data_IF_858789194431
#
_entry.id   IF_858789194431
#
_cell.length_a   1.000
_cell.length_b   1.000
_cell.length_c   1.000
_cell.angle_alpha   90.00
_cell.angle_beta   90.00
_cell.angle_gamma   90.00
#
_symmetry.space_group_name_H-M   'P 1'
#
loop_
_entity.id
_entity.type
_entity.pdbx_description
1 polymer ?
#
# COMPACT_ATOMS: atom_id res chain seq x y z
N UNK A 1 -8.70 61.62 -12.19
CA UNK A 1 -7.76 60.56 -11.59
C UNK A 1 -8.86 59.21 -10.84
N UNK A 2 -8.36 58.44 -12.22
CA UNK A 2 -8.93 57.09 -12.55
C UNK A 2 -8.23 55.98 -11.43
N UNK A 3 -8.79 55.60 -10.67
CA UNK A 3 -8.52 54.72 -9.36
C UNK A 3 -8.82 53.22 -10.67
N UNK A 4 -7.15 52.48 -10.95
CA UNK A 4 -7.04 51.23 -11.63
C UNK A 4 -6.99 50.58 -10.50
N UNK A 5 -8.17 49.79 -9.89
CA UNK A 5 -8.49 48.35 -9.56
C UNK A 5 -7.90 47.21 -9.46
N UNK A 6 -6.25 47.10 -9.66
CA UNK A 6 -5.85 46.23 -9.55
C UNK A 6 -6.17 44.67 -8.89
N UNK A 7 -7.42 44.20 -9.46
CA UNK A 7 -7.70 42.82 -9.54
C UNK A 7 -6.69 41.86 -9.56
N UNK A 8 -5.83 41.33 -8.88
CA UNK A 8 -5.27 40.69 -8.68
C UNK A 8 -6.15 39.10 -8.91
N UNK A 9 -6.18 38.74 -10.06
CA UNK A 9 -6.85 37.17 -9.98
C UNK A 9 -5.95 36.09 -9.76
N UNK A 10 -5.93 35.73 -8.58
CA UNK A 10 -5.27 34.65 -7.73
C UNK A 10 -5.40 33.35 -8.78
N UNK A 11 -4.30 33.19 -8.82
CA UNK A 11 -4.16 32.01 -10.13
C UNK A 11 -4.79 30.68 -9.17
N UNK A 12 -5.88 29.89 -9.89
CA UNK A 12 -5.94 28.60 -9.07
C UNK A 12 -4.85 27.45 -8.69
N UNK A 13 -5.14 27.84 -7.70
CA UNK A 13 -3.52 26.42 -7.16
C UNK A 13 -3.85 25.20 -7.70
N UNK A 14 -3.34 24.66 -8.41
CA UNK A 14 -3.56 23.52 -9.11
C UNK A 14 -3.11 22.40 -8.04
N UNK A 15 -3.55 21.44 -7.85
CA UNK A 15 -3.47 20.11 -7.35
C UNK A 15 -2.60 19.58 -8.38
N UNK A 16 -1.11 19.28 -7.83
CA UNK A 16 -0.28 18.13 -8.41
C UNK A 16 -0.48 17.39 -8.47
N UNK A 17 -0.88 16.90 -10.39
CA UNK A 17 -1.35 15.46 -10.52
C UNK A 17 -0.26 14.75 -10.09
N UNK A 18 1.24 15.21 -10.35
CA UNK A 18 2.14 14.32 -10.70
C UNK A 18 2.94 13.60 -8.76
N UNK A 19 2.68 14.56 -7.52
CA UNK A 19 2.58 14.29 -6.30
C UNK A 19 1.59 13.37 -5.57
N UNK A 20 1.15 12.49 -6.37
CA UNK A 20 -0.12 11.98 -5.27
C UNK A 20 0.53 11.25 -4.11
N UNK A 21 -0.89 10.93 -2.97
CA UNK A 21 0.00 10.01 -1.82
C UNK A 21 -0.86 8.50 -2.03
N UNK A 22 0.34 7.76 -1.96
CA UNK A 22 -0.02 6.11 -2.38
C UNK A 22 0.11 5.36 -0.85
N UNK A 23 -0.78 5.16 -0.74
CA UNK A 23 -1.37 4.10 0.40
C UNK A 23 -1.02 2.84 0.12
N UNK A 24 0.38 1.98 0.50
CA UNK A 24 0.58 1.18 -0.17
C UNK A 24 0.73 -0.13 0.85
N UNK A 25 0.32 -1.02 1.06
CA UNK A 25 0.60 -2.28 1.23
C UNK A 25 -0.30 -3.37 1.22
N UNK A 26 0.26 -4.75 1.19
CA UNK A 26 -0.20 -5.99 1.02
C UNK A 26 -1.40 -6.61 1.44
N UNK A 27 -2.45 -7.02 0.32
CA UNK A 27 -4.20 -6.99 0.88
C UNK A 27 -3.75 -7.85 2.08
N UNK A 28 -4.67 -7.50 3.76
CA UNK A 28 -4.52 -7.89 4.78
C UNK A 28 -3.61 -7.55 5.37
N UNK A 29 -2.85 -6.73 5.10
CA UNK A 29 -1.72 -5.90 6.22
C UNK A 29 -2.40 -4.77 6.78
N UNK A 30 -3.21 -4.56 6.66
CA UNK A 30 -4.48 -3.70 7.70
C UNK A 30 -4.40 -2.08 6.72
N UNK A 31 -4.55 -2.27 5.45
CA UNK A 31 -4.59 -1.07 4.52
C UNK A 31 -5.95 -0.05 4.95
N UNK A 32 -6.97 -1.24 5.70
CA UNK A 32 -8.36 -0.85 5.60
C UNK A 32 -7.75 0.71 6.74
N UNK A 33 -7.09 0.47 7.87
CA UNK A 33 -6.80 1.42 8.43
C UNK A 33 -6.28 2.48 8.46
N UNK A 34 -5.16 2.43 7.75
CA UNK A 34 -4.28 3.42 7.37
C UNK A 34 -5.06 4.26 6.28
N UNK A 35 -5.86 3.25 5.83
CA UNK A 35 -6.62 4.52 4.48
C UNK A 35 -7.58 5.52 5.25
N UNK A 36 -8.53 4.63 6.38
CA UNK A 36 -8.92 5.70 7.77
C UNK A 36 -8.26 6.71 8.23
N UNK A 37 -7.14 6.34 8.90
CA UNK A 37 -5.92 7.26 9.19
C UNK A 37 -6.01 8.34 8.64
N UNK A 38 -5.22 7.98 7.20
CA UNK A 38 -5.11 9.31 5.89
C UNK A 38 -6.04 10.33 5.63
N UNK A 39 -7.51 9.50 5.43
CA UNK A 39 -8.76 10.25 5.48
C UNK A 39 -8.89 11.28 6.57
N UNK A 40 -9.20 10.59 8.09
CA UNK A 40 -9.17 11.30 8.95
C UNK A 40 -8.50 12.71 9.30
N UNK A 41 -7.06 12.55 8.41
CA UNK A 41 -6.14 13.65 8.81
C UNK A 41 -6.47 14.63 7.46
N UNK A 42 -7.44 14.55 6.44
CA UNK A 42 -7.67 14.98 5.54
C UNK A 42 -7.21 14.86 4.34
N UNK A 43 -6.64 14.08 4.01
CA UNK A 43 -6.00 13.10 2.30
C UNK A 43 -7.07 12.82 1.78
N UNK A 44 -6.77 13.40 0.33
CA UNK A 44 -8.58 12.97 -0.16
C UNK A 44 -7.72 11.35 -0.99
N UNK A 45 -8.63 10.35 -1.31
CA UNK A 45 -7.91 9.24 -1.98
C UNK A 45 -9.04 8.86 -3.15
N UNK A 46 -9.69 9.51 -3.22
CA UNK A 46 -10.94 9.72 -4.69
C UNK A 46 -12.28 9.80 -4.16
N UNK A 47 -13.27 9.75 -4.80
CA UNK A 47 -14.80 9.99 -5.10
C UNK A 47 -15.35 9.02 -4.75
N UNK A 48 -15.22 8.11 -4.96
CA UNK A 48 -15.25 6.67 -4.64
C UNK A 48 -14.54 5.43 -4.05
N UNK A 49 -15.27 5.24 -2.54
CA UNK A 49 -14.18 4.26 -1.64
C UNK A 49 -15.10 3.51 -1.54
N UNK A 50 -14.66 1.64 -1.77
CA UNK A 50 -15.46 1.30 -1.43
C UNK A 50 -15.42 0.63 -0.20
N UNK A 51 -16.05 -0.32 1.01
CA UNK A 51 -16.52 -0.63 2.25
C UNK A 51 -15.05 -1.01 2.68
N UNK A 52 -14.12 -1.39 2.11
CA UNK A 52 -12.47 -1.53 2.83
C UNK A 52 -11.92 -0.38 2.31
N UNK A 53 -12.10 0.81 2.10
CA UNK A 53 -11.63 2.13 1.56
C UNK A 53 -10.48 2.35 0.27
N UNK A 54 -10.86 1.04 -0.50
CA UNK A 54 -10.09 1.04 -1.79
C UNK A 54 -10.66 2.10 -2.34
N UNK A 55 -9.98 2.54 -3.03
CA UNK A 55 -10.49 3.37 -4.13
C UNK A 55 -10.70 3.02 -5.63
N UNK A 56 -11.95 2.88 -5.87
CA UNK A 56 -12.67 2.28 -6.62
C UNK A 56 -12.44 2.19 -8.28
N UNK A 57 -12.23 4.14 -8.55
CA UNK A 57 -11.92 4.13 -9.53
C UNK A 57 -10.53 3.97 -10.86
N UNK A 58 -9.19 3.44 -9.72
CA UNK A 58 -8.20 2.88 -9.72
C UNK A 58 -8.35 1.55 -9.88
N UNK A 59 -9.05 0.47 -9.72
CA UNK A 59 -9.10 -0.91 -9.80
C UNK A 59 -9.06 -1.08 -11.27
N UNK A 60 -9.40 -1.20 -12.60
CA UNK A 60 -9.63 -1.42 -13.78
C UNK A 60 -8.15 -0.85 -13.86
N UNK A 61 -7.39 -0.06 -14.23
CA UNK A 61 -6.26 0.58 -14.63
C UNK A 61 -5.09 -0.45 -13.55
N UNK A 62 -5.26 -0.28 -12.44
CA UNK A 62 -4.31 -1.28 -11.33
C UNK A 62 -4.43 -2.97 -11.81
N UNK A 63 -5.47 -3.20 -11.80
CA UNK A 63 -5.52 -4.38 -11.84
C UNK A 63 -4.91 -5.01 -13.61
N UNK A 64 -5.11 -4.21 -13.98
CA UNK A 64 -4.33 -4.49 -15.82
C UNK A 64 -2.94 -4.32 -15.27
N UNK A 65 -2.78 -3.28 -15.00
CA UNK A 65 -1.02 -3.19 -15.35
C UNK A 65 -0.33 -4.18 -14.00
N UNK A 66 -1.00 -4.33 -12.92
CA UNK A 66 -0.42 -5.76 -12.21
C UNK A 66 -0.61 -7.22 -12.54
N UNK A 67 -1.75 -7.26 -13.74
CA UNK A 67 -1.74 -8.65 -14.12
C UNK A 67 -0.29 -8.43 -15.15
N UNK A 68 0.04 -7.49 -15.76
CA UNK A 68 0.95 -7.52 -17.07
C UNK A 68 2.22 -7.42 -16.29
N UNK A 69 2.77 -6.42 -15.00
CA UNK A 69 3.81 -6.70 -14.68
C UNK A 69 4.10 -7.92 -13.77
N UNK A 70 2.94 -8.67 -13.44
CA UNK A 70 3.48 -9.94 -13.23
C UNK A 70 3.66 -11.35 -14.05
N UNK A 71 3.26 -10.89 -15.47
CA UNK A 71 3.50 -11.25 -16.42
C UNK A 71 5.03 -11.46 -17.06
N UNK A 72 4.92 -10.37 -17.22
CA UNK A 72 6.38 -9.60 -17.95
C UNK A 72 6.63 -8.61 -17.45
N UNK A 73 8.13 -8.05 -17.32
CA UNK A 73 9.23 -6.95 -17.25
C UNK A 73 8.47 -5.56 -18.25
N UNK A 74 8.08 -4.77 -17.67
CA UNK A 74 7.69 -3.68 -18.52
C UNK A 74 8.88 -2.70 -18.34
N UNK A 75 9.84 -2.95 -19.40
CA UNK A 75 11.20 -1.87 -19.52
C UNK A 75 10.98 -0.33 -19.33
N UNK A 76 11.99 0.30 -18.50
CA UNK A 76 11.80 1.52 -18.26
C UNK A 76 11.72 2.55 -19.69
N UNK A 77 11.54 3.45 -20.22
CA UNK A 77 11.46 3.58 -21.77
C UNK A 77 10.71 3.44 -22.69
N UNK A 78 10.13 1.63 -22.58
CA UNK A 78 9.46 1.35 -23.58
C UNK A 78 8.27 1.82 -23.79
N UNK A 79 7.55 1.68 -25.24
CA UNK A 79 6.32 2.20 -25.51
C UNK A 79 5.05 1.55 -24.37
N UNK A 80 5.22 0.57 -24.26
CA UNK A 80 4.22 0.18 -22.76
C UNK A 80 4.16 1.02 -21.48
N UNK A 81 5.88 1.11 -21.32
CA UNK A 81 5.92 2.24 -20.26
C UNK A 81 5.29 3.23 -20.16
N UNK A 82 5.54 3.88 -21.99
CA UNK A 82 5.11 5.38 -21.99
C UNK A 82 3.35 5.44 -21.97
N UNK A 83 2.84 4.05 -22.51
CA UNK A 83 1.28 4.19 -22.59
C UNK A 83 0.63 3.92 -20.76
N UNK A 84 1.39 3.11 -20.08
CA UNK A 84 0.99 3.04 -18.62
C UNK A 84 0.93 4.71 -17.83
N UNK A 85 2.16 5.32 -18.29
CA UNK A 85 2.32 6.72 -17.75
C UNK A 85 1.36 7.33 -17.80
N UNK A 86 0.92 7.48 -19.02
CA UNK A 86 -0.20 8.78 -19.98
C UNK A 86 -1.32 7.80 -19.40
N UNK A 87 -1.71 6.83 -19.40
CA UNK A 87 -2.98 6.16 -18.62
C UNK A 87 -3.60 6.30 -17.36
N UNK A 88 -2.01 6.16 -16.20
CA UNK A 88 -2.47 6.49 -15.02
C UNK A 88 -2.16 7.82 -15.04
N UNK A 89 -1.51 8.77 -15.34
CA UNK A 89 -1.60 10.13 -15.33
C UNK A 89 -3.27 11.19 -15.61
N UNK A 90 -3.56 10.32 -17.01
CA UNK A 90 -4.82 10.87 -17.26
C UNK A 90 -5.83 10.22 -16.28
N UNK A 91 -5.97 9.11 -15.88
CA UNK A 91 -6.99 8.96 -14.53
C UNK A 91 -6.86 9.72 -13.88
N UNK A 92 -5.37 10.31 -13.16
CA UNK A 92 -5.65 11.17 -12.06
C UNK A 92 -6.73 12.62 -12.48
N UNK A 93 -6.25 12.75 -13.38
CA UNK A 93 -6.12 14.02 -13.86
C UNK A 93 -8.18 14.08 -14.23
N UNK A 94 -8.63 12.86 -14.39
CA UNK A 94 -10.07 13.05 -14.39
C UNK A 94 -10.36 12.81 -12.85
N UNK A 95 -10.30 12.04 -12.09
CA UNK A 95 -10.40 11.73 -10.47
C UNK A 95 -10.54 13.48 -10.35
N UNK A 96 -9.62 13.84 -10.20
CA UNK A 96 -9.14 15.35 -9.72
C UNK A 96 -9.96 16.37 -10.41
N UNK A 97 -9.97 16.23 -11.61
CA UNK A 97 -11.24 17.25 -12.33
C UNK A 97 -12.89 16.85 -11.57
N UNK A 98 -13.42 15.91 -10.99
CA UNK A 98 -14.79 15.82 -10.98
C UNK A 98 -14.42 15.76 -9.21
N UNK A 99 -13.18 16.12 -8.67
CA UNK A 99 -13.03 16.12 -6.72
C UNK A 99 -12.99 17.78 -7.40
N UNK A 100 -13.71 18.39 -6.53
CA UNK A 100 -13.71 20.17 -5.84
C UNK A 100 -12.74 20.07 -4.93
N UNK A 101 -11.42 20.17 -5.26
CA UNK A 101 -10.58 19.94 -4.46
C UNK A 101 -10.16 21.34 -3.63
N UNK A 102 -9.97 21.87 -2.49
CA UNK A 102 -9.68 23.11 -2.26
C UNK A 102 -8.00 23.47 -2.33
N UNK A 103 -7.26 24.59 -2.73
CA UNK A 103 -5.80 24.91 -3.10
C UNK A 103 -4.98 24.21 -2.22
N UNK A 104 -4.01 23.12 -2.39
CA UNK A 104 -3.36 22.35 -1.39
C UNK A 104 -3.34 21.35 -0.85
N UNK A 105 -4.90 20.67 -1.64
CA UNK A 105 -5.42 19.64 -0.96
C UNK A 105 -4.56 18.55 -1.33
N UNK A 106 -4.02 17.26 -0.31
CA UNK A 106 -3.54 16.42 -0.53
C UNK A 106 -4.45 15.36 -0.95
N UNK A 107 -3.84 14.73 -2.20
CA UNK A 107 -4.66 13.78 -2.67
C UNK A 107 -3.79 12.51 -2.96
N UNK A 108 -4.53 10.80 -3.16
CA UNK A 108 -4.10 10.05 -3.29
C UNK A 108 -5.09 8.64 -3.46
N UNK A 109 -4.36 7.68 -3.12
CA UNK A 109 -5.01 6.44 -3.32
C UNK A 109 -4.90 5.26 -2.50
N UNK A 110 -5.62 4.25 -1.92
CA UNK A 110 -5.34 3.15 -1.27
C UNK A 110 -5.81 2.06 -2.11
N UNK A 111 -5.12 1.01 -2.44
CA UNK A 111 -5.63 -0.20 -3.49
C UNK A 111 -4.39 -0.88 -3.49
N UNK A 112 -4.49 -1.82 -2.67
CA UNK A 112 -3.63 -3.44 -2.22
C UNK A 112 -2.97 -3.69 -3.36
N UNK A 113 -3.30 -3.80 -4.57
CA UNK A 113 -2.77 -4.35 -5.83
C UNK A 113 -1.93 -3.23 -6.35
N UNK A 114 -1.76 -2.01 -6.07
CA UNK A 114 -0.62 -1.57 -6.60
C UNK A 114 0.71 -1.52 -5.99
N UNK A 115 0.92 -2.55 -5.10
CA UNK A 115 2.49 -3.22 -4.63
C UNK A 115 2.80 -3.79 -5.55
N UNK A 116 2.31 -4.56 -6.44
CA UNK A 116 2.63 -5.38 -7.54
C UNK A 116 3.13 -4.53 -9.36
N UNK A 117 2.40 -3.52 -9.19
CA UNK A 117 3.10 -2.65 -10.36
C UNK A 117 3.50 -1.02 -9.77
N UNK A 118 4.41 -1.30 -8.94
CA UNK A 118 4.81 -0.09 -7.93
C UNK A 118 6.03 0.53 -8.81
N UNK A 119 6.89 -0.04 -9.05
CA UNK A 119 7.68 0.66 -10.33
C UNK A 119 7.32 1.40 -11.54
N UNK A 120 6.51 0.91 -12.14
CA UNK A 120 5.49 1.48 -13.25
C UNK A 120 4.87 2.75 -13.07
N UNK A 121 4.29 2.31 -11.64
CA UNK A 121 3.56 3.91 -10.89
C UNK A 121 4.48 4.77 -10.08
N UNK A 122 5.45 4.41 -10.05
CA UNK A 122 6.51 5.41 -9.07
C UNK A 122 7.38 5.93 -10.47
N UNK A 123 7.28 5.64 -11.66
CA UNK A 123 8.04 6.29 -13.05
C UNK A 123 6.70 7.19 -13.28
N UNK A 124 5.37 6.61 -13.19
CA UNK A 124 4.21 7.58 -13.93
C UNK A 124 3.90 8.67 -12.95
N UNK A 125 3.88 8.51 -11.59
CA UNK A 125 4.12 9.97 -10.28
C UNK A 125 5.74 10.11 -9.90
N UNK A 126 6.37 10.79 -10.45
CA UNK A 126 7.81 11.00 -9.95
C UNK A 126 8.12 11.48 -8.60
N UNK A 127 6.85 12.53 -8.62
CA UNK A 127 7.13 13.49 -7.01
C UNK A 127 5.71 12.64 -5.93
N UNK A 128 5.51 11.15 -6.31
CA UNK A 128 4.71 10.31 -5.20
C UNK A 128 5.03 10.45 -3.93
N UNK A 129 4.84 10.61 -2.68
CA UNK A 129 5.04 10.02 -1.40
C UNK A 129 4.15 8.79 -1.04
N UNK A 130 4.69 7.99 -0.44
CA UNK A 130 4.64 6.67 -0.09
C UNK A 130 4.42 6.14 1.14
N UNK A 131 3.15 5.75 1.68
CA UNK A 131 3.18 5.49 2.55
C UNK A 131 3.56 3.94 3.10
N UNK A 132 4.27 3.28 3.14
CA UNK A 132 4.59 1.78 3.05
C UNK A 132 4.07 0.87 4.15
N UNK A 133 2.74 0.25 4.38
CA UNK A 133 2.37 -0.48 5.54
C UNK A 133 2.76 -2.14 5.79
N UNK A 134 3.25 -2.67 5.93
CA UNK A 134 3.87 -3.72 6.55
C UNK A 134 3.31 -4.69 7.88
N UNK A 135 2.85 -5.87 7.51
CA UNK A 135 2.71 -6.23 8.70
C UNK A 135 3.28 -8.04 9.09
N UNK A 136 3.61 -8.32 10.01
CA UNK A 136 4.77 -9.57 10.16
C UNK A 136 3.59 -10.99 9.48
N UNK A 137 5.29 -11.45 9.33
CA UNK A 137 4.71 -12.51 7.95
C UNK A 137 3.59 -13.68 8.79
N UNK A 138 3.86 -13.77 10.18
CA UNK A 138 3.15 -14.94 10.77
C UNK A 138 1.82 -14.49 10.61
N UNK A 139 1.36 -13.28 11.19
CA UNK A 139 0.03 -12.70 11.33
C UNK A 139 -0.54 -12.53 10.25
N UNK A 140 0.09 -12.37 8.81
CA UNK A 140 0.03 -12.30 7.39
C UNK A 140 -0.80 -13.74 6.52
N UNK A 141 0.47 -14.45 7.02
CA UNK A 141 0.09 -15.82 6.72
C UNK A 141 -1.17 -16.96 7.08
N UNK A 142 -1.13 -17.27 8.33
CA UNK A 142 -1.92 -17.50 9.61
C UNK A 142 -3.26 -16.89 9.17
N UNK A 143 -3.47 -16.22 8.63
CA UNK A 143 -4.71 -15.39 8.26
C UNK A 143 -5.61 -15.81 7.02
N UNK A 144 -6.66 -15.91 6.70
CA UNK A 144 -7.48 -15.91 5.28
C UNK A 144 -7.14 -15.55 4.30
N UNK A 145 -6.89 -16.23 3.28
CA UNK A 145 -5.94 -16.17 2.43
C UNK A 145 -6.65 -14.78 1.39
N UNK A 146 -5.99 -13.64 1.07
CA UNK A 146 -6.38 -12.75 0.51
C UNK A 146 -6.76 -12.86 -0.83
N UNK A 147 -7.38 -12.47 -1.77
CA UNK A 147 -7.57 -13.01 -3.63
C UNK A 147 -6.28 -12.53 -4.10
N UNK A 148 -5.13 -11.95 -4.05
CA UNK A 148 -3.79 -11.63 -4.58
C UNK A 148 -2.88 -12.71 -4.06
N UNK A 149 -3.45 -13.97 -3.25
CA UNK A 149 -2.66 -14.97 -2.88
C UNK A 149 -3.73 -16.66 -3.03
N UNK A 150 -4.67 -16.25 -4.07
CA UNK A 150 -5.67 -17.67 -4.13
C UNK A 150 -5.47 -17.83 -5.83
N UNK A 151 -5.44 -18.99 -5.72
CA UNK A 151 -5.42 -19.05 -7.39
C UNK A 151 -6.58 -19.37 -8.52
N UNK A 152 -7.94 -19.61 -7.75
CA UNK A 152 -8.86 -19.25 -8.19
C UNK A 152 -9.52 -17.98 -8.65
N UNK A 153 -8.32 -17.01 -8.15
CA UNK A 153 -8.58 -15.70 -8.53
C UNK A 153 -7.86 -15.24 -9.74
N UNK A 154 -8.08 -14.47 -10.74
CA UNK A 154 -7.31 -14.66 -11.83
C UNK A 154 -6.02 -13.16 -11.74
N UNK A 155 -5.83 -12.21 -10.35
CA UNK A 155 -4.80 -11.95 -10.29
C UNK A 155 -3.94 -12.59 -9.14
N UNK A 156 -4.75 -13.62 -8.46
CA UNK A 156 -3.98 -14.36 -7.21
C UNK A 156 -3.41 -15.59 -8.14
N UNK A 157 -3.45 -15.99 -9.40
CA UNK A 157 -2.53 -17.12 -10.06
C UNK A 157 -1.69 -16.62 -10.65
N UNK A 158 -1.72 -15.47 -11.19
CA UNK A 158 -0.95 -14.30 -11.51
C UNK A 158 0.42 -13.82 -10.30
N UNK A 159 -0.13 -13.84 -9.23
CA UNK A 159 0.57 -13.44 -8.28
C UNK A 159 1.08 -14.40 -8.03
N UNK A 160 0.97 -15.88 -7.60
CA UNK A 160 1.41 -17.03 -7.33
C UNK A 160 2.20 -17.39 -7.93
N UNK A 161 2.14 -17.73 -9.33
CA UNK A 161 2.89 -17.88 -10.48
C UNK A 161 4.78 -17.45 -10.27
N UNK A 162 4.30 -15.54 -10.28
CA UNK A 162 5.41 -14.98 -10.02
C UNK A 162 6.22 -15.16 -8.64
N UNK A 163 5.22 -15.19 -7.64
CA UNK A 163 6.23 -14.98 -5.96
C UNK A 163 6.52 -16.71 -6.11
N UNK A 164 6.04 -17.94 -6.61
CA UNK A 164 6.94 -19.07 -6.76
C UNK A 164 8.27 -19.43 -7.57
N UNK A 165 7.64 -18.48 -8.67
CA UNK A 165 8.89 -18.49 -9.75
C UNK A 165 10.20 -17.71 -9.14
N UNK A 166 9.43 -16.69 -7.93
CA UNK A 166 11.01 -16.11 -7.80
C UNK A 166 11.53 -16.41 -6.27
N UNK A 167 10.76 -17.57 -6.00
CA UNK A 167 11.20 -18.15 -4.72
C UNK A 167 12.15 -19.75 -5.68
N UNK A 168 12.31 -20.00 -6.74
CA UNK A 168 12.98 -21.03 -7.33
C UNK A 168 11.74 -22.47 -7.13
N UNK A 169 10.33 -22.08 -7.02
CA UNK A 169 9.72 -23.36 -6.85
C UNK A 169 8.70 -23.24 -7.74
N UNK A 170 8.88 -24.91 -8.63
CA UNK A 170 7.95 -25.05 -9.38
C UNK A 170 6.77 -24.87 -9.21
N UNK A 171 5.86 -24.77 -10.52
CA UNK A 171 4.84 -24.01 -10.57
C UNK A 171 3.43 -25.14 -10.31
N UNK A 172 3.55 -26.23 -10.60
CA UNK A 172 2.98 -27.73 -9.82
C UNK A 172 2.86 -27.67 -8.47
N UNK A 173 4.06 -26.98 -7.27
CA UNK A 173 3.73 -26.76 -6.09
C UNK A 173 2.27 -25.93 -5.78
N UNK A 174 2.31 -25.22 -6.40
CA UNK A 174 1.32 -24.14 -5.63
C UNK A 174 -0.41 -25.46 -5.68
N UNK A 175 -0.34 -26.14 -6.23
CA UNK A 175 -1.78 -26.58 -6.34
C UNK A 175 -1.36 -27.91 -5.28
N UNK A 176 -0.26 -27.95 -4.53
CA UNK A 176 -0.01 -29.07 -3.69
C UNK A 176 0.14 -28.32 -2.31
N UNK A 177 0.17 -27.31 -2.43
CA UNK A 177 1.14 -26.07 -1.26
C UNK A 177 -0.78 -25.87 -0.03
N UNK A 178 -0.48 -26.04 1.15
CA UNK A 178 -1.31 -25.18 1.70
C UNK A 178 -1.75 -23.85 2.12
N UNK A 179 -3.05 -22.92 1.63
CA UNK A 179 -2.95 -21.45 2.12
C UNK A 179 -1.86 -21.18 2.20
N UNK A 180 -1.59 -21.56 3.88
CA UNK A 180 -1.09 -20.17 4.41
C UNK A 180 0.73 -20.44 3.80
N UNK A 181 0.63 -21.31 3.17
CA UNK A 181 1.94 -20.75 1.63
C UNK A 181 1.89 -20.20 0.64
N UNK A 182 0.84 -20.25 0.32
CA UNK A 182 0.37 -18.97 -0.92
C UNK A 182 0.70 -17.72 0.02
N UNK A 183 0.11 -17.36 1.27
CA UNK A 183 0.02 -16.40 1.69
C UNK A 183 2.04 -15.88 2.07
N UNK A 184 2.36 -16.90 2.04
CA UNK A 184 3.99 -16.77 2.94
C UNK A 184 4.64 -16.50 1.70
N UNK A 185 4.92 -17.33 0.50
CA UNK A 185 5.04 -16.58 -1.10
C UNK A 185 4.73 -15.50 -1.19
N UNK A 186 3.86 -15.40 -1.15
CA UNK A 186 3.33 -13.77 -1.61
C UNK A 186 3.74 -12.61 -0.71
N UNK A 187 3.44 -13.04 0.18
CA UNK A 187 3.84 -11.49 1.22
C UNK A 187 5.41 -11.74 0.82
N UNK A 188 6.31 -12.82 0.63
CA UNK A 188 8.03 -12.19 0.73
C UNK A 188 7.61 -11.79 -1.13
N UNK A 189 7.08 -12.43 -2.17
CA UNK A 189 7.33 -11.45 -3.48
C UNK A 189 7.10 -9.91 -3.05
N UNK A 190 5.63 -9.80 -2.53
CA UNK A 190 4.98 -8.07 -3.16
C UNK A 190 5.45 -7.51 -1.89
N UNK A 191 6.17 -7.94 -0.83
CA UNK A 191 6.60 -6.77 -0.01
C UNK A 191 8.24 -6.40 -0.20
N UNK A 192 9.06 -7.75 -0.64
CA UNK A 192 10.30 -7.87 -0.99
C UNK A 192 10.44 -6.47 -2.52
N UNK A 193 9.29 -6.54 -3.35
CA UNK A 193 8.99 -6.61 -4.36
C UNK A 193 9.25 -4.92 -4.09
N UNK A 194 8.26 -4.89 -3.21
CA UNK A 194 8.11 -2.88 -2.86
C UNK A 194 8.84 -2.28 -2.14
N UNK A 195 9.77 -3.38 -1.62
CA UNK A 195 10.85 -2.37 -0.88
C UNK A 195 12.34 -2.34 -1.75
N UNK A 196 12.67 -2.94 -2.94
CA UNK A 196 13.53 -2.74 -3.48
C UNK A 196 13.27 -1.66 -4.85
N UNK A 197 11.56 -1.63 -4.90
CA UNK A 197 10.96 -0.61 -5.88
C UNK A 197 11.30 0.87 -5.34
N UNK A 198 10.96 1.06 -3.99
CA UNK A 198 11.07 1.83 -2.86
C UNK A 198 12.11 2.42 -2.52
N UNK A 199 13.75 1.56 -2.71
CA UNK A 199 14.57 1.81 -2.33
C UNK A 199 15.34 2.46 -3.94
N UNK A 200 14.95 1.97 -4.88
CA UNK A 200 15.61 2.35 -6.07
C UNK A 200 14.81 3.58 -6.94
N UNK A 201 13.63 4.19 -6.44
CA UNK A 201 13.24 5.31 -6.89
C UNK A 201 12.77 6.40 -6.13
N UNK A 202 12.36 6.13 -5.11
CA UNK A 202 12.42 7.13 -3.92
C UNK A 202 13.40 7.54 -3.12
N UNK A 203 12.97 9.03 -2.52
CA UNK A 203 13.91 9.55 -1.89
C UNK A 203 13.92 8.97 0.07
N UNK A 204 14.34 9.28 1.03
CA UNK A 204 13.98 9.00 2.03
C UNK A 204 12.89 9.42 2.94
N UNK A 205 12.92 10.91 2.39
CA UNK A 205 12.19 12.13 2.59
C UNK A 205 10.46 11.79 2.12
N UNK A 206 10.58 11.22 1.04
CA UNK A 206 9.24 10.67 0.05
C UNK A 206 8.03 9.27 0.17
N UNK A 207 9.04 8.06 1.57
CA UNK A 207 8.72 6.87 2.04
C UNK A 207 8.55 6.65 3.57
N UNK A 208 7.74 6.98 4.42
CA UNK A 208 7.04 6.48 5.56
C UNK A 208 6.94 4.95 5.35
N UNK A 209 7.59 4.55 6.42
CA UNK A 209 7.63 3.01 6.66
C UNK A 209 6.65 2.71 7.99
N UNK A 210 5.62 2.09 7.83
CA UNK A 210 4.93 2.10 8.94
C UNK A 210 4.60 0.22 9.04
N UNK A 211 4.64 -0.30 10.56
CA UNK A 211 4.47 -1.23 11.05
C UNK A 211 3.02 -2.10 11.23
N UNK A 212 1.92 -2.66 10.88
CA UNK A 212 0.53 -2.76 11.49
C UNK A 212 0.60 -2.42 13.05
N UNK A 213 1.41 -3.12 13.31
CA UNK A 213 1.76 -4.06 15.10
C UNK A 213 1.67 -2.77 15.85
N UNK A 214 2.46 -1.09 15.31
CA UNK A 214 2.94 -0.17 16.29
C UNK A 214 1.50 0.75 15.73
N UNK A 215 1.14 0.47 14.24
CA UNK A 215 -0.49 1.37 14.61
C UNK A 215 -1.56 1.16 15.26
N UNK A 216 -1.40 -0.05 15.52
CA UNK A 216 -2.52 -1.18 16.25
C UNK A 216 -2.15 -0.52 17.73
N UNK A 217 -1.24 -0.36 18.26
CA UNK A 217 -0.21 -0.05 19.84
C UNK A 217 -1.03 1.68 19.77
N UNK A 218 -0.01 2.28 19.04
CA UNK A 218 -0.88 3.82 18.96
C UNK A 218 -1.06 4.75 17.67
N UNK A 219 -2.37 4.70 17.60
CA UNK A 219 -3.38 4.53 16.47
C UNK A 219 -2.81 6.32 16.02
N UNK A 220 -3.28 6.94 17.34
CA UNK A 220 -3.17 8.12 17.74
C UNK A 220 -1.89 9.08 17.17
N UNK A 221 -0.72 8.43 17.27
CA UNK A 221 0.84 8.36 17.09
C UNK A 221 0.77 8.91 15.58
N UNK A 222 0.67 7.24 15.47
CA UNK A 222 0.26 6.92 13.77
C UNK A 222 -0.08 7.84 12.35
N UNK A 223 -1.20 8.60 13.20
CA UNK A 223 -2.38 9.22 12.31
C UNK A 223 -1.22 10.94 12.65
N UNK A 224 -0.75 11.35 14.05
CA UNK A 224 0.03 12.16 13.52
C UNK A 224 1.62 12.19 12.79
N UNK A 225 1.60 11.25 12.32
CA UNK A 225 3.38 10.83 11.43
C UNK A 225 2.67 10.79 10.19
N UNK A 226 1.70 10.09 9.61
CA UNK A 226 0.79 10.08 8.69
C UNK A 226 0.64 11.62 8.07
N UNK A 227 0.10 12.45 9.06
CA UNK A 227 -0.35 13.97 9.08
C UNK A 227 1.00 14.84 8.74
N UNK A 228 1.98 14.82 9.51
CA UNK A 228 3.17 14.49 9.29
C UNK A 228 4.19 15.21 7.59
N UNK A 229 3.94 13.06 7.62
CA UNK A 229 4.53 12.73 6.18
C UNK A 229 3.78 13.67 5.28
N UNK A 230 2.20 13.94 5.09
CA UNK A 230 1.77 14.14 4.28
C UNK A 230 1.73 15.90 3.81
N UNK A 231 1.94 16.44 5.14
CA UNK A 231 2.09 18.24 5.62
C UNK A 231 0.44 18.34 5.47
N UNK A 232 0.18 17.65 6.17
CA UNK A 232 -1.43 18.63 6.53
C UNK A 232 -1.31 18.63 8.02
N UNK A 233 -1.92 19.62 8.18
CA UNK A 233 -2.24 19.87 9.80
C UNK A 233 -3.51 19.36 10.39
N UNK A 234 -3.84 18.56 11.31
CA UNK A 234 -4.59 17.75 11.53
C UNK A 234 -4.77 18.55 13.14
N UNK A 235 -6.46 18.69 13.02
CA UNK A 235 -8.03 18.50 13.85
C UNK A 235 -7.17 17.89 15.09
N UNK A 236 -7.33 17.76 16.35
CA UNK A 236 -7.26 17.16 17.64
C UNK A 236 -8.66 15.81 17.42
N UNK A 237 -8.50 14.57 17.51
CA UNK A 237 -9.64 13.60 17.55
C UNK A 237 -8.63 12.21 16.95
N UNK A 238 -8.75 11.20 17.42
CA UNK A 238 -9.00 9.63 16.29
C UNK A 238 -9.51 9.23 16.75
N UNK A 239 -10.60 8.50 15.78
CA UNK A 239 -11.69 7.27 16.14
C UNK A 239 -10.98 6.10 16.44
N UNK A 240 -10.93 5.77 17.67
CA UNK A 240 -10.10 4.57 17.82
C UNK A 240 -11.35 3.43 17.88
N UNK A 241 -12.46 3.29 17.70
CA UNK A 241 -13.67 2.46 17.06
C UNK A 241 -13.08 1.86 15.48
N UNK A 242 -11.87 2.57 14.97
CA UNK A 242 -11.30 1.68 13.77
C UNK A 242 -10.85 0.54 14.16
N UNK A 243 -10.25 0.23 14.77
CA UNK A 243 -9.41 -0.81 15.48
C UNK A 243 -9.96 -2.55 15.97
N UNK A 244 -9.58 -3.30 15.48
CA UNK A 244 -10.01 -4.50 15.82
C UNK A 244 -8.81 -5.07 16.46
N UNK A 245 -8.43 -5.24 17.90
CA UNK A 245 -7.17 -5.21 18.04
C UNK A 245 -7.21 -6.96 18.47
N UNK A 246 -7.93 -7.49 18.00
CA UNK A 246 -8.16 -9.02 18.01
C UNK A 246 -7.46 -9.84 16.93
N UNK A 247 -7.27 -8.93 16.16
CA UNK A 247 -6.18 -9.36 14.87
C UNK A 247 -4.76 -9.30 14.93
N UNK A 248 -3.96 -9.01 15.97
CA UNK A 248 -2.63 -9.04 16.18
C UNK A 248 -2.70 -10.08 17.67
N UNK A 249 -3.84 -10.91 17.81
CA UNK A 249 -3.58 -11.74 18.94
C UNK A 249 -3.64 -13.20 19.07
N UNK A 250 -4.02 -13.38 17.53
CA UNK A 250 -4.38 -14.91 16.99
C UNK A 250 -3.22 -15.88 16.62
N UNK A 251 -2.15 -15.81 16.60
CA UNK A 251 -0.92 -16.47 16.33
C UNK A 251 -0.03 -17.76 18.03
N UNK A 252 -0.32 -18.35 17.72
CA UNK A 252 0.51 -19.72 18.91
C UNK A 252 1.77 -19.55 18.38
N UNK A 253 2.49 -19.21 19.48
CA UNK A 253 4.19 -19.37 18.99
C UNK A 253 4.44 -20.62 19.22
N UNK A 254 3.72 -21.61 19.58
CA UNK A 254 4.12 -23.15 19.46
C UNK A 254 3.31 -23.43 17.84
N UNK A 255 3.06 -22.60 17.12
CA UNK A 255 2.19 -22.98 15.76
C UNK A 255 3.69 -23.99 14.79
N UNK A 256 3.51 -25.21 14.11
CA UNK A 256 4.59 -25.47 13.86
C UNK A 256 5.14 -25.26 12.25
N UNK A 257 3.70 -24.45 11.90
CA UNK A 257 3.98 -23.93 10.38
C UNK A 257 4.92 -22.47 10.69
N UNK A 258 4.65 -22.15 11.54
CA UNK A 258 6.41 -20.75 12.17
C UNK A 258 7.28 -20.75 11.43
N UNK A 259 8.10 -22.13 11.54
CA UNK A 259 9.46 -22.47 10.83
C UNK A 259 9.14 -22.26 9.20
N UNK A 260 7.98 -22.48 8.93
CA UNK A 260 8.00 -22.37 7.30
C UNK A 260 7.63 -21.41 6.61
N UNK A 261 6.66 -20.87 7.54
CA UNK A 261 6.64 -19.02 7.09
C UNK A 261 8.26 -18.48 7.19
N UNK A 262 8.88 -18.60 8.57
CA UNK A 262 9.70 -17.81 8.93
C UNK A 262 10.72 -18.14 7.64
N UNK A 263 11.47 -19.33 7.00
CA UNK A 263 12.25 -19.81 6.39
C UNK A 263 11.74 -19.24 4.68
N UNK A 264 10.89 -18.70 4.65
CA UNK A 264 10.26 -17.97 3.12
C UNK A 264 10.17 -16.67 3.49
N UNK A 265 9.72 -16.58 4.79
CA UNK A 265 9.37 -14.46 4.90
C UNK A 265 10.45 -13.68 5.20
N UNK A 266 11.72 -14.77 5.89
CA UNK A 266 12.40 -14.31 6.58
C UNK A 266 13.39 -13.15 6.77
N UNK A 267 14.16 -13.47 5.53
CA UNK A 267 15.04 -12.32 5.21
C UNK A 267 14.40 -10.91 4.80
N UNK A 268 13.17 -10.98 4.02
CA UNK A 268 12.64 -9.81 3.72
C UNK A 268 11.61 -9.56 4.77
N UNK A 269 11.63 -10.03 6.08
CA UNK A 269 11.13 -9.26 7.07
C UNK A 269 12.23 -8.50 7.84
N UNK A 270 13.74 -9.84 8.32
CA UNK A 270 14.64 -8.63 8.75
C UNK A 270 15.14 -7.49 8.00
N UNK A 271 15.06 -7.65 6.73
CA UNK A 271 15.31 -6.20 5.99
C UNK A 271 14.73 -5.08 6.30
N UNK A 272 13.48 -5.09 6.62
CA UNK A 272 12.28 -4.29 7.12
C UNK A 272 11.93 -4.04 8.70
N UNK A 273 12.92 -4.47 9.75
CA UNK A 273 12.97 -4.62 10.95
C UNK A 273 12.37 -5.39 11.66
N UNK A 274 11.96 -6.35 11.30
CA UNK A 274 11.09 -7.62 11.90
C UNK A 274 12.02 -8.49 12.38
N UNK A 275 12.02 -8.79 14.08
CA UNK A 275 12.80 -9.80 13.97
C UNK A 275 11.28 -11.08 14.53
N UNK A 276 11.68 -12.58 14.35
CA UNK A 276 10.83 -13.68 14.62
C UNK A 276 9.66 -13.36 15.79
N UNK A 277 10.07 -12.58 16.66
CA UNK A 277 9.02 -12.48 17.47
C UNK A 277 8.47 -11.27 17.64
N UNK A 278 8.54 -10.64 16.87
CA UNK A 278 7.95 -9.65 17.11
C UNK A 278 6.39 -9.19 17.09
N UNK A 279 5.75 -10.58 16.33
CA UNK A 279 4.00 -10.86 16.06
C UNK A 279 2.96 -10.53 17.29
N UNK A 280 3.92 -10.83 18.29
CA UNK A 280 2.89 -10.36 19.48
C UNK A 280 2.49 -8.87 20.05
N UNK A 281 1.68 -8.51 20.11
CA UNK A 281 1.69 -6.67 21.00
C UNK A 281 2.61 -6.68 21.96
N UNK A 282 3.55 -5.63 21.87
CA UNK A 282 3.68 -5.42 23.04
C UNK A 282 2.71 -5.38 24.51
N UNK A 283 2.83 -6.18 25.44
CA UNK A 283 1.62 -5.56 26.71
C UNK A 283 1.27 -4.41 27.05
N UNK A 284 -0.08 -4.37 27.49
CA UNK A 284 -0.64 -3.38 27.42
C UNK A 284 -0.19 -2.56 28.67
N UNK A 285 0.19 -1.36 28.82
CA UNK A 285 0.64 -0.89 29.67
C UNK A 285 -0.64 -0.63 30.65
N UNK A 286 -1.06 -1.25 31.74
CA UNK A 286 -2.74 -0.60 32.82
C UNK A 286 -2.69 0.53 32.47
N UNK A 287 -4.00 1.02 32.36
CA UNK A 287 -4.41 2.49 32.13
C UNK A 287 -4.04 3.07 33.77
#
# INVERSE_FOLDING_TARGET
MSQVNNHSVAQPIVVDVLAPAILLGRGGSGTRLLSALAAQSGAFLGNDLNVSGDSVEWVADIYELAREACASDIAPGSERDAYWRQALQQRATDILGKAALPAGAKWGWKLPETILALPQILRAFPRARVIHLTRHPFTSSLRRTHMTSRNDNPIGASVLSSAYRAAGRAPEAILADEPYLHNAYTWAYQVGGACRALDAFCQDDRVLRLRYEDLCANPAQARGEIAAFLGIQTASGCDAALIDWRRTDDVDPGDARLDQIWSICGDVARSIGYSRTDFAPAPRQAP
#
